data_IF_748344074351
#
_entry.id   IF_748344074351
#
_cell.length_a   1.000
_cell.length_b   1.000
_cell.length_c   1.000
_cell.angle_alpha   90.00
_cell.angle_beta   90.00
_cell.angle_gamma   90.00
#
_symmetry.space_group_name_H-M   'P 1'
#
loop_
_entity.id
_entity.type
_entity.pdbx_description
1 polymer ?
#
# COMPACT_ATOMS: atom_id res chain seq x y z
N UNK A 1 20.03 -6.17 -0.97
CA UNK A 1 19.05 -6.03 -0.34
C UNK A 1 19.38 -8.06 0.38
N UNK A 2 19.41 -8.84 -0.73
CA UNK A 2 19.13 -10.40 0.25
C UNK A 2 20.45 -10.53 0.30
N UNK A 3 22.09 -10.21 0.09
CA UNK A 3 23.07 -10.49 -0.04
C UNK A 3 23.34 -9.56 1.88
N UNK A 4 23.11 -8.91 2.28
CA UNK A 4 22.50 -8.04 3.41
C UNK A 4 22.13 -8.88 4.75
N UNK A 5 20.85 -9.22 4.24
CA UNK A 5 19.91 -10.04 4.94
C UNK A 5 20.55 -11.64 5.27
N UNK A 6 21.18 -12.59 4.12
CA UNK A 6 21.99 -13.21 3.94
C UNK A 6 22.97 -13.64 5.23
N UNK A 7 23.77 -12.39 5.05
CA UNK A 7 25.01 -11.97 5.80
C UNK A 7 24.35 -12.01 7.33
N UNK A 8 23.58 -11.08 7.46
CA UNK A 8 23.15 -11.45 8.96
C UNK A 8 22.63 -12.19 9.82
N UNK A 9 21.61 -13.37 8.59
CA UNK A 9 20.98 -14.05 9.48
C UNK A 9 22.34 -15.10 9.70
N UNK A 10 22.97 -15.47 8.61
CA UNK A 10 24.16 -16.51 8.80
C UNK A 10 25.45 -15.83 10.00
N UNK A 11 25.30 -15.10 10.31
CA UNK A 11 25.68 -14.66 11.72
C UNK A 11 25.42 -14.56 12.80
N UNK A 12 24.10 -15.22 12.68
CA UNK A 12 22.82 -15.24 14.00
C UNK A 12 21.80 -14.55 14.70
N UNK A 13 21.92 -13.75 13.71
CA UNK A 13 20.34 -12.51 13.82
C UNK A 13 19.39 -13.07 13.32
N UNK A 14 18.76 -12.84 14.60
CA UNK A 14 17.64 -13.93 14.55
C UNK A 14 16.14 -12.45 14.12
N UNK A 15 16.41 -11.68 14.89
CA UNK A 15 15.15 -10.57 15.06
C UNK A 15 16.07 -9.25 14.83
N UNK A 16 15.00 -8.79 13.96
CA UNK A 16 15.19 -7.28 13.69
C UNK A 16 14.12 -6.20 13.68
N UNK A 17 14.06 -5.48 14.18
CA UNK A 17 13.17 -3.71 14.49
C UNK A 17 13.59 -2.94 13.69
N UNK A 18 12.55 -2.66 12.89
CA UNK A 18 13.05 -1.35 11.61
C UNK A 18 11.73 -0.51 11.54
N UNK A 19 12.10 0.50 11.44
CA UNK A 19 10.75 1.78 10.81
C UNK A 19 10.98 2.25 9.93
N UNK A 20 10.67 3.93 9.50
CA UNK A 20 10.75 4.32 8.41
C UNK A 20 10.08 4.66 7.41
N UNK A 21 9.76 3.33 6.84
CA UNK A 21 8.98 3.14 6.06
C UNK A 21 7.03 3.10 6.08
N UNK A 22 6.87 3.01 7.36
CA UNK A 22 5.60 3.72 8.21
C UNK A 22 4.89 2.11 7.56
N UNK A 23 5.15 1.47 7.51
CA UNK A 23 4.39 0.16 7.16
C UNK A 23 4.53 -0.99 8.33
N UNK A 24 3.34 -1.26 8.90
CA UNK A 24 3.37 -2.70 10.38
C UNK A 24 3.23 -3.55 9.42
N UNK A 25 4.50 -4.34 9.75
CA UNK A 25 4.59 -6.04 9.34
C UNK A 25 5.71 -6.89 9.66
N UNK A 26 5.47 -8.07 9.74
CA UNK A 26 6.90 -9.00 10.14
C UNK A 26 6.76 -9.80 9.05
N UNK A 27 7.91 -9.62 8.86
CA UNK A 27 8.45 -10.68 7.56
C UNK A 27 9.59 -12.01 7.62
N UNK A 28 9.76 -12.86 7.50
CA UNK A 28 10.85 -13.55 7.82
C UNK A 28 11.38 -14.26 6.48
N UNK A 29 12.60 -13.65 6.21
CA UNK A 29 13.70 -14.39 5.09
C UNK A 29 14.46 -15.43 5.41
N UNK A 30 14.96 -16.52 4.92
CA UNK A 30 15.50 -17.83 5.68
C UNK A 30 16.72 -18.07 3.74
N UNK A 31 17.76 -17.46 5.09
CA UNK A 31 19.12 -17.52 3.87
C UNK A 31 19.55 -18.87 3.33
N UNK A 32 20.41 -19.06 1.88
CA UNK A 32 20.90 -20.16 1.69
C UNK A 32 21.40 -21.46 2.19
N UNK A 33 21.83 -20.95 3.29
CA UNK A 33 22.74 -22.11 4.38
C UNK A 33 21.30 -21.78 5.52
N UNK A 34 20.30 -21.99 5.54
CA UNK A 34 18.77 -22.46 6.46
C UNK A 34 18.95 -21.80 7.77
N UNK A 35 19.13 -19.96 7.46
CA UNK A 35 18.92 -19.23 9.04
C UNK A 35 18.08 -18.27 8.79
N UNK A 36 16.90 -18.76 9.74
CA UNK A 36 16.31 -17.75 9.43
C UNK A 36 16.91 -16.10 10.35
N UNK A 37 15.85 -14.81 9.57
CA UNK A 37 15.58 -13.40 10.33
C UNK A 37 14.34 -13.04 10.39
N UNK A 38 14.09 -13.26 11.21
CA UNK A 38 12.64 -11.77 11.30
C UNK A 38 12.84 -10.73 11.04
N UNK A 39 12.74 -9.59 9.98
CA UNK A 39 11.84 -8.43 10.59
C UNK A 39 10.96 -8.15 10.68
N UNK A 40 10.91 -7.06 11.85
CA UNK A 40 9.12 -6.63 12.26
C UNK A 40 9.44 -5.15 11.95
N UNK A 41 9.11 -4.78 11.00
CA UNK A 41 9.01 -3.68 10.36
C UNK A 41 7.44 -2.53 11.44
N UNK A 42 7.62 -1.57 12.12
CA UNK A 42 6.95 -1.24 12.75
C UNK A 42 6.42 0.58 12.07
N UNK A 43 4.75 0.56 12.04
CA UNK A 43 4.54 1.61 11.20
C UNK A 43 4.44 3.03 12.29
N UNK A 44 4.35 3.93 11.68
CA UNK A 44 4.32 5.62 12.32
C UNK A 44 3.29 5.74 13.55
N UNK A 45 4.04 6.14 14.85
CA UNK A 45 3.12 6.41 15.45
C UNK A 45 2.55 7.99 14.93
N UNK A 46 2.83 8.73 14.09
CA UNK A 46 2.30 9.87 13.85
C UNK A 46 1.61 9.61 12.31
N UNK A 47 1.23 8.50 11.81
CA UNK A 47 0.56 8.13 10.67
C UNK A 47 -0.60 6.67 10.84
N UNK A 48 -1.78 6.63 10.39
CA UNK A 48 -2.27 5.82 10.62
C UNK A 48 -1.33 4.47 10.12
N UNK A 49 -1.66 3.20 11.05
CA UNK A 49 -2.62 2.88 12.55
C UNK A 49 -2.24 3.33 13.97
N UNK A 50 -1.06 4.31 13.65
CA UNK A 50 -0.35 4.76 14.74
C UNK A 50 0.02 3.61 15.62
N UNK A 51 1.03 2.36 15.20
CA UNK A 51 0.81 1.68 16.10
C UNK A 51 2.05 1.66 17.67
N UNK A 52 1.78 0.72 18.24
CA UNK A 52 2.52 0.78 19.25
C UNK A 52 2.85 -0.65 20.05
N UNK A 53 3.90 -1.14 19.38
CA UNK A 53 4.58 -2.51 19.83
C UNK A 53 4.74 -2.91 20.72
N UNK A 54 4.57 -3.75 21.52
CA UNK A 54 4.79 -4.45 23.16
C UNK A 54 5.34 -5.97 22.42
N UNK A 55 6.77 -6.05 22.77
CA UNK A 55 7.55 -6.67 22.80
C UNK A 55 7.82 -8.08 24.05
N UNK A 56 7.52 -8.97 23.90
CA UNK A 56 7.90 -9.90 25.24
C UNK A 56 8.48 -11.41 25.33
N UNK A 57 9.63 -11.42 25.70
CA UNK A 57 10.76 -12.84 25.69
C UNK A 57 9.60 -14.37 26.37
N UNK A 58 9.39 -14.73 25.24
CA UNK A 58 8.66 -16.25 26.22
C UNK A 58 9.84 -16.97 26.98
N UNK A 59 8.76 -17.88 27.64
CA UNK A 59 9.90 -18.63 28.19
C UNK A 59 10.79 -19.75 27.73
N UNK A 60 10.20 -20.01 25.79
CA UNK A 60 10.88 -20.56 25.03
C UNK A 60 11.90 -19.85 24.47
N UNK A 61 12.05 -18.60 24.91
CA UNK A 61 13.06 -17.42 23.90
C UNK A 61 12.50 -17.64 22.26
N UNK A 62 11.25 -17.80 22.13
CA UNK A 62 10.40 -16.75 21.03
C UNK A 62 10.64 -15.40 21.18
N UNK A 63 9.70 -14.59 20.50
CA UNK A 63 9.42 -12.90 20.67
C UNK A 63 7.84 -13.02 20.71
N UNK A 64 7.08 -12.94 21.52
CA UNK A 64 5.82 -12.45 21.44
C UNK A 64 5.51 -10.94 21.49
N UNK A 65 4.68 -10.53 19.89
CA UNK A 65 4.17 -9.37 19.62
C UNK A 65 3.37 -8.58 19.84
N UNK A 66 2.89 -8.08 20.09
CA UNK A 66 1.51 -7.39 20.65
C UNK A 66 1.42 -6.08 19.79
N UNK A 67 0.55 -5.88 19.01
CA UNK A 67 0.28 -4.68 18.64
C UNK A 67 -1.15 -3.97 19.14
N UNK A 68 -0.92 -2.67 20.06
CA UNK A 68 -1.74 -2.05 20.35
C UNK A 68 -1.74 -0.35 19.56
N UNK A 69 -3.21 0.36 19.22
CA UNK A 69 -3.17 1.48 18.50
C UNK A 69 -3.10 2.48 19.05
N UNK A 70 -2.35 3.78 19.04
CA UNK A 70 -3.13 4.68 19.72
C UNK A 70 -4.41 5.42 19.61
N UNK A 71 -5.32 5.13 20.94
CA UNK A 71 -6.99 5.66 20.65
C UNK A 71 -7.09 6.96 20.66
N UNK A 72 -6.35 8.09 21.14
CA UNK A 72 -6.58 9.80 21.46
C UNK A 72 -5.25 10.24 21.11
N UNK A 73 -5.39 11.35 20.87
CA UNK A 73 -4.18 12.53 21.84
C UNK A 73 -5.17 13.91 21.65
N UNK A 74 -4.18 14.93 22.29
CA UNK A 74 -4.16 16.10 22.42
C UNK A 74 -4.48 16.75 21.25
N UNK A 75 -5.81 16.99 21.03
CA UNK A 75 -6.93 17.61 19.61
C UNK A 75 -7.58 16.76 18.60
N UNK A 76 -7.27 15.50 19.38
CA UNK A 76 -8.36 14.07 18.17
C UNK A 76 -8.74 13.02 19.17
N UNK A 77 -9.94 12.89 19.85
CA UNK A 77 -10.64 12.10 20.67
C UNK A 77 -10.21 10.95 19.96
N UNK A 78 -10.66 11.09 18.82
CA UNK A 78 -10.30 9.78 18.13
C UNK A 78 -8.70 9.70 17.04
N UNK A 79 -7.84 9.23 17.49
CA UNK A 79 -6.72 9.03 16.75
C UNK A 79 -6.91 8.35 15.45
N UNK A 80 -8.06 7.15 15.55
CA UNK A 80 -7.32 6.07 14.30
C UNK A 80 -8.75 7.33 12.71
N UNK A 81 -9.36 7.85 13.63
CA UNK A 81 -10.67 8.42 12.66
C UNK A 81 -9.45 9.57 11.80
N UNK A 82 -8.90 10.56 12.52
CA UNK A 82 -7.68 11.70 12.76
C UNK A 82 -6.70 11.09 11.71
N UNK A 83 -5.96 10.09 12.23
CA UNK A 83 -4.99 9.60 11.08
C UNK A 83 -5.10 8.49 9.57
N UNK A 84 -6.75 8.44 9.84
CA UNK A 84 -7.21 7.84 8.24
C UNK A 84 -7.57 8.64 7.51
N UNK A 85 -8.23 10.02 8.14
CA UNK A 85 -8.57 10.98 7.00
C UNK A 85 -7.25 11.81 6.85
N UNK A 86 -5.85 11.73 7.84
CA UNK A 86 -5.01 12.39 7.04
C UNK A 86 -4.49 11.69 5.95
N UNK A 87 -4.28 10.31 6.25
CA UNK A 87 -3.39 9.13 5.14
C UNK A 87 -4.29 9.16 3.86
N UNK A 88 -5.44 9.33 3.62
CA UNK A 88 -6.76 9.81 2.61
C UNK A 88 -5.66 10.81 1.98
N UNK A 89 -5.55 11.96 2.60
CA UNK A 89 -5.48 13.32 2.24
C UNK A 89 -4.09 13.25 1.08
N UNK A 90 -3.00 12.52 1.73
CA UNK A 90 -2.19 11.88 1.34
C UNK A 90 -2.18 12.05 -0.30
N UNK A 91 -3.02 11.26 -0.53
CA UNK A 91 -3.48 10.55 -2.41
C UNK A 91 -4.30 11.84 -2.72
N UNK A 92 -5.15 12.12 -1.92
CA UNK A 92 -6.13 13.26 -2.70
C UNK A 92 -5.68 14.36 -3.06
N UNK A 93 -5.10 15.11 -1.95
CA UNK A 93 -4.12 16.33 -2.46
C UNK A 93 -3.51 15.75 -3.91
N UNK A 94 -2.21 15.15 -4.03
CA UNK A 94 -1.42 15.05 -5.64
C UNK A 94 -2.67 15.04 -6.69
N UNK A 95 -3.28 14.39 -6.36
CA UNK A 95 -4.65 13.70 -7.07
C UNK A 95 -5.38 14.72 -7.97
N UNK A 96 -6.13 15.52 -7.15
CA UNK A 96 -6.24 16.80 -7.18
C UNK A 96 -5.29 18.12 -7.52
N UNK A 97 -4.37 18.04 -7.26
CA UNK A 97 -3.15 18.50 -7.76
C UNK A 97 -2.92 18.85 -9.02
N UNK A 98 -2.92 17.79 -9.64
CA UNK A 98 -2.81 17.16 -11.08
C UNK A 98 -4.13 17.80 -11.78
N UNK A 99 -5.14 18.19 -11.59
CA UNK A 99 -6.14 18.63 -12.03
C UNK A 99 -6.35 20.14 -12.39
N UNK A 100 -5.70 20.99 -10.96
CA UNK A 100 -5.18 21.91 -11.43
C UNK A 100 -4.42 22.47 -12.44
N UNK A 101 -4.07 24.00 -13.02
CA UNK A 101 -2.83 24.60 -14.21
C UNK A 101 -1.31 23.80 -13.82
N UNK A 102 -1.31 23.49 -15.14
CA UNK A 102 0.28 23.13 -15.12
C UNK A 102 1.17 23.78 -14.28
N UNK A 103 0.75 25.54 -14.21
CA UNK A 103 2.05 26.01 -13.48
C UNK A 103 1.76 26.00 -12.19
N UNK A 104 0.70 25.95 -11.62
CA UNK A 104 -0.20 25.93 -10.04
C UNK A 104 0.60 24.26 -9.90
N UNK A 105 0.76 23.19 -10.59
CA UNK A 105 0.92 22.23 -10.23
C UNK A 105 2.07 21.86 -9.90
N UNK A 106 3.35 22.87 -11.09
CA UNK A 106 4.38 22.63 -10.66
C UNK A 106 5.57 23.37 -9.34
N UNK A 107 4.39 24.84 -9.20
CA UNK A 107 4.43 25.57 -8.03
C UNK A 107 4.52 24.25 -6.98
N UNK A 108 3.90 23.41 -6.79
CA UNK A 108 3.37 22.54 -5.46
C UNK A 108 4.48 21.34 -5.25
N UNK A 109 5.12 20.99 -6.84
CA UNK A 109 6.10 20.18 -6.28
C UNK A 109 7.46 20.66 -6.35
N UNK A 110 7.70 22.00 -6.47
CA UNK A 110 9.03 23.10 -5.84
C UNK A 110 8.79 22.91 -4.35
N UNK A 111 7.51 23.16 -4.17
CA UNK A 111 7.33 23.09 -2.55
C UNK A 111 7.49 22.01 -2.43
N UNK A 112 7.50 21.03 -2.43
CA UNK A 112 7.93 19.38 -1.26
C UNK A 112 9.10 18.83 -2.14
N UNK A 113 9.61 19.87 -2.93
CA UNK A 113 11.44 19.49 -2.84
C UNK A 113 11.45 18.59 -4.44
N UNK A 114 10.24 18.58 -4.98
CA UNK A 114 10.80 17.78 -5.92
C UNK A 114 10.42 18.74 -7.42
N UNK A 115 11.27 17.79 -8.50
CA UNK A 115 11.49 18.97 -9.70
C UNK A 115 10.00 19.29 -10.64
N UNK A 116 9.09 20.23 -10.28
CA UNK A 116 7.93 20.92 -10.54
C UNK A 116 8.02 20.74 -12.30
N UNK A 117 8.59 21.60 -12.94
CA UNK A 117 9.16 21.25 -14.30
C UNK A 117 9.49 20.23 -14.96
N UNK A 118 9.79 19.59 -14.60
CA UNK A 118 9.88 18.24 -15.47
C UNK A 118 8.47 17.42 -15.24
N UNK A 119 8.25 16.99 -13.52
CA UNK A 119 7.08 16.32 -13.23
C UNK A 119 5.79 17.13 -14.18
N UNK A 120 5.64 18.37 -14.17
CA UNK A 120 4.35 18.95 -14.98
C UNK A 120 4.49 18.39 -16.08
N UNK A 121 5.82 18.01 -16.74
CA UNK A 121 5.67 17.45 -18.10
C UNK A 121 4.73 16.84 -18.13
N UNK A 122 4.23 15.49 -17.23
CA UNK A 122 3.88 14.15 -17.64
C UNK A 122 2.76 14.65 -17.08
N UNK A 123 1.85 16.27 -17.01
CA UNK A 123 0.24 16.11 -16.30
C UNK A 123 -0.14 16.01 -17.99
N UNK A 124 -0.10 15.96 -19.27
CA UNK A 124 -1.35 15.94 -20.02
C UNK A 124 -1.36 14.27 -20.09
N UNK A 125 -0.62 13.03 -19.09
CA UNK A 125 -0.67 11.74 -19.62
C UNK A 125 -1.25 11.45 -17.89
N UNK A 126 -1.11 12.12 -16.87
CA UNK A 126 -1.59 12.13 -15.78
C UNK A 126 -3.09 12.55 -15.27
N UNK A 127 -3.37 13.61 -16.02
CA UNK A 127 -4.59 14.27 -15.93
C UNK A 127 -5.84 13.29 -15.78
N UNK A 128 -5.78 12.54 -17.59
CA UNK A 128 -7.13 12.30 -17.40
C UNK A 128 -6.75 10.43 -16.54
N UNK A 129 -6.09 10.20 -15.90
CA UNK A 129 -5.94 9.07 -14.83
C UNK A 129 -6.74 9.61 -14.00
N UNK A 130 -6.26 10.32 -13.35
CA UNK A 130 -6.14 11.24 -12.20
C UNK A 130 -7.87 11.52 -12.06
N UNK A 131 -8.63 12.36 -12.97
CA UNK A 131 -9.96 12.61 -13.11
C UNK A 131 -10.40 10.89 -13.37
N UNK A 132 -9.98 9.55 -13.83
CA UNK A 132 -11.19 8.66 -13.84
C UNK A 132 -11.23 7.67 -12.60
N UNK A 133 -9.87 8.55 -11.75
CA UNK A 133 -9.68 8.00 -10.15
C UNK A 133 -10.69 8.55 -9.62
N UNK A 134 -10.56 9.83 -9.56
CA UNK A 134 -11.25 10.80 -8.61
C UNK A 134 -12.82 11.05 -9.25
N UNK A 135 -13.52 11.11 -10.31
CA UNK A 135 -14.74 11.19 -10.54
C UNK A 135 -15.72 9.83 -10.95
N UNK A 136 -14.81 8.80 -10.88
CA UNK A 136 -15.83 7.35 -11.89
C UNK A 136 -16.36 6.43 -10.83
N UNK A 137 -17.34 5.99 -11.13
CA UNK A 137 -18.04 5.16 -10.18
C UNK A 137 -17.01 3.59 -11.15
N UNK A 138 -17.44 2.59 -10.28
CA UNK A 138 -16.74 1.12 -10.34
C UNK A 138 -17.12 0.67 -11.93
N UNK A 139 -17.90 0.84 -12.29
CA UNK A 139 -18.53 0.43 -13.71
C UNK A 139 -18.49 1.06 -14.96
N UNK A 140 -18.28 2.47 -14.71
CA UNK A 140 -17.74 3.97 -15.55
C UNK A 140 -16.57 3.16 -15.81
N UNK A 141 -15.50 2.75 -14.73
CA UNK A 141 -14.21 2.56 -15.06
C UNK A 141 -14.14 1.41 -15.61
N UNK A 142 -14.77 0.29 -15.35
CA UNK A 142 -14.75 -1.16 -16.00
C UNK A 142 -14.71 -0.72 -17.91
N UNK A 143 -16.12 -0.15 -17.76
CA UNK A 143 -16.15 0.08 -19.24
C UNK A 143 -15.30 0.57 -19.96
N UNK A 144 -14.47 1.82 -19.41
CA UNK A 144 -13.46 2.86 -20.15
C UNK A 144 -11.97 1.92 -20.27
N UNK A 145 -11.45 1.06 -19.04
CA UNK A 145 -10.59 0.11 -19.16
C UNK A 145 -10.97 -1.14 -20.14
N UNK A 146 -11.99 -1.58 -20.29
CA UNK A 146 -11.74 -2.85 -20.99
C UNK A 146 -12.29 -2.58 -22.29
N UNK A 147 -12.76 -1.27 -22.92
CA UNK A 147 -12.65 -0.52 -24.00
C UNK A 147 -11.02 -0.31 -24.49
N UNK A 148 -10.29 0.40 -23.64
CA UNK A 148 -9.32 0.19 -23.90
C UNK A 148 -7.87 -0.79 -24.12
N UNK A 149 -8.65 -2.18 -23.23
CA UNK A 149 -7.76 -3.33 -23.21
C UNK A 149 -8.81 -4.62 -23.83
N UNK A 150 -9.43 -4.28 -24.64
CA UNK A 150 -10.41 -4.96 -25.47
C UNK A 150 -11.06 -6.23 -24.49
N UNK A 151 -11.29 -5.75 -23.57
CA UNK A 151 -12.16 -6.40 -22.83
C UNK A 151 -11.47 -7.76 -21.85
N UNK A 152 -10.19 -7.56 -22.32
CA UNK A 152 -9.29 -9.11 -21.70
C UNK A 152 -8.73 -8.87 -20.28
N UNK A 153 -9.20 -7.50 -19.06
CA UNK A 153 -8.07 -7.60 -18.06
C UNK A 153 -9.49 -7.60 -16.48
N UNK A 154 -10.43 -6.84 -17.12
CA UNK A 154 -11.87 -6.97 -15.86
C UNK A 154 -12.87 -7.58 -16.09
N UNK A 155 -13.46 -8.11 -15.29
CA UNK A 155 -14.33 -9.28 -15.68
C UNK A 155 -15.77 -8.40 -15.05
N UNK A 156 -16.94 -8.44 -16.01
CA UNK A 156 -18.22 -8.10 -15.63
C UNK A 156 -18.32 -7.90 -14.28
N UNK A 157 -18.46 -9.13 -14.09
CA UNK A 157 -19.10 -9.67 -12.55
C UNK A 157 -18.57 -9.10 -11.61
N UNK A 158 -17.24 -8.61 -11.98
CA UNK A 158 -16.30 -7.85 -9.89
C UNK A 158 -17.25 -6.30 -10.17
N UNK A 159 -17.41 -6.05 -11.48
CA UNK A 159 -17.69 -4.50 -11.47
C UNK A 159 -18.81 -4.24 -10.62
N UNK A 160 -19.99 -5.57 -10.92
CA UNK A 160 -21.18 -5.45 -11.02
C UNK A 160 -21.77 -5.31 -9.71
N UNK A 161 -20.59 -6.52 -8.79
CA UNK A 161 -20.48 -6.33 -7.50
C UNK A 161 -20.16 -5.25 -6.95
N UNK A 162 -19.29 -4.34 -7.35
CA UNK A 162 -18.84 -3.30 -6.90
C UNK A 162 -19.57 -1.87 -7.06
N UNK A 163 -20.23 -2.11 -7.91
CA UNK A 163 -20.98 -1.02 -8.75
C UNK A 163 -21.44 0.21 -7.93
N UNK A 164 -21.87 0.50 -6.63
CA UNK A 164 -21.90 1.03 -5.63
C UNK A 164 -20.87 2.08 -4.94
N UNK A 165 -19.87 1.42 -5.31
CA UNK A 165 -18.15 2.41 -4.76
C UNK A 165 -17.88 3.34 -6.19
N UNK A 166 -16.89 4.03 -5.58
CA UNK A 166 -16.08 4.54 -6.25
C UNK A 166 -14.74 4.48 -6.35
N UNK A 167 -14.36 4.70 -7.79
CA UNK A 167 -12.56 4.23 -7.87
C UNK A 167 -11.65 4.74 -6.85
N UNK A 168 -11.99 6.04 -6.36
CA UNK A 168 -11.22 6.49 -4.97
C UNK A 168 -11.30 5.78 -3.85
N UNK A 169 -12.31 5.24 -3.80
CA UNK A 169 -12.44 4.74 -2.32
C UNK A 169 -11.94 3.55 -2.77
N UNK A 170 -11.59 2.68 -3.43
CA UNK A 170 -10.98 1.64 -3.90
C UNK A 170 -9.43 2.15 -3.97
N UNK A 171 -8.95 3.22 -4.32
CA UNK A 171 -7.47 3.86 -3.75
C UNK A 171 -6.99 4.05 -2.84
N UNK A 172 -8.64 4.89 -1.64
CA UNK A 172 -8.06 5.00 -0.43
C UNK A 172 -8.20 3.66 0.31
N UNK A 173 -8.73 2.44 0.01
CA UNK A 173 -8.98 1.59 0.94
C UNK A 173 -7.64 0.33 0.13
N UNK A 174 -6.91 0.21 -0.59
CA UNK A 174 -5.67 0.17 -1.09
C UNK A 174 -4.61 0.67 0.05
N UNK A 175 -4.49 1.22 -0.14
CA UNK A 175 -3.09 2.67 0.63
C UNK A 175 -3.47 2.29 2.15
N UNK A 176 -4.87 2.44 2.77
CA UNK A 176 -4.64 1.69 4.35
C UNK A 176 -4.50 0.27 4.20
N UNK A 177 -4.66 -0.29 3.61
CA UNK A 177 -4.11 -1.91 3.56
C UNK A 177 -2.65 -2.13 3.58
N UNK A 178 -2.16 -1.38 2.75
CA UNK A 178 -0.70 -1.27 2.55
C UNK A 178 0.00 -0.44 4.03
N UNK A 179 -0.79 0.48 4.55
CA UNK A 179 -0.50 1.73 5.92
C UNK A 179 -0.29 0.52 6.92
N UNK A 180 -1.29 -0.29 7.27
CA UNK A 180 -1.72 -1.33 7.97
C UNK A 180 -1.30 -2.70 7.83
N UNK A 181 -0.65 -3.06 7.31
CA UNK A 181 0.48 -4.15 7.32
C UNK A 181 -1.11 -5.57 7.29
N UNK A 182 -2.14 -5.74 7.02
CA UNK A 182 -3.13 -6.36 7.13
C UNK A 182 -4.14 -6.40 7.88
N UNK A 183 -4.38 -5.41 8.95
CA UNK A 183 -5.68 -4.87 9.59
C UNK A 183 -6.82 -5.17 8.79
N UNK A 184 -6.74 -4.77 7.61
CA UNK A 184 -7.86 -5.03 6.11
C UNK A 184 -7.41 -5.75 5.21
N UNK A 185 -7.53 -7.13 5.48
CA UNK A 185 -7.03 -8.23 4.62
C UNK A 185 -8.24 -8.17 3.76
N UNK A 186 -8.17 -8.42 2.35
CA UNK A 186 -8.61 -8.68 0.98
C UNK A 186 -8.95 -10.44 0.94
N UNK A 187 -9.90 -10.84 1.26
CA UNK A 187 -9.76 -12.37 0.34
C UNK A 187 -9.26 -12.44 -0.96
N UNK A 188 -7.81 -13.12 -1.64
CA UNK A 188 -7.99 -13.50 -2.89
C UNK A 188 -9.23 -13.60 -3.74
N UNK A 189 -10.23 -14.18 -3.43
CA UNK A 189 -11.27 -14.76 -4.25
C UNK A 189 -12.60 -13.80 -4.36
N UNK A 190 -12.09 -12.47 -3.53
CA UNK A 190 -13.39 -11.68 -3.90
C UNK A 190 -13.14 -10.49 -5.10
N UNK A 191 -14.39 -10.17 -5.35
CA UNK A 191 -14.18 -8.95 -6.63
C UNK A 191 -13.30 -7.45 -6.42
N UNK A 192 -13.40 -7.52 -5.10
CA UNK A 192 -12.33 -6.14 -4.63
C UNK A 192 -10.81 -6.44 -5.32
N UNK A 193 -10.30 -7.99 -4.60
CA UNK A 193 -9.63 -8.31 -4.86
C UNK A 193 -8.85 -8.61 -7.04
N UNK A 194 -9.64 -9.18 -7.72
CA UNK A 194 -9.65 -9.16 -8.37
C UNK A 194 -9.50 -8.04 -9.13
N UNK A 195 -11.09 -6.99 -9.05
CA UNK A 195 -10.24 -5.89 -9.58
C UNK A 195 -9.29 -4.70 -9.48
N UNK A 196 -8.83 -4.91 -8.37
CA UNK A 196 -7.76 -3.97 -7.76
C UNK A 196 -6.22 -4.91 -8.25
N UNK A 197 -5.84 -6.09 -8.63
CA UNK A 197 -4.84 -7.06 -9.12
C UNK A 197 -5.00 -6.68 -10.54
N UNK A 198 -6.39 -6.82 -10.77
CA UNK A 198 -6.59 -6.86 -12.45
C UNK A 198 -6.23 -5.39 -12.86
N UNK A 199 -6.05 -4.32 -12.59
CA UNK A 199 -6.25 -2.89 -12.62
C UNK A 199 -4.53 -2.90 -12.56
N UNK A 200 -4.05 -3.33 -11.23
CA UNK A 200 -2.43 -3.22 -11.57
C UNK A 200 -1.42 -4.14 -12.61
N UNK A 201 -2.42 -4.81 -12.72
CA UNK A 201 -1.78 -5.63 -13.63
C UNK A 201 -1.66 -5.07 -15.59
N UNK A 202 -2.19 -4.07 -15.28
CA UNK A 202 -2.60 -3.24 -16.64
C UNK A 202 -1.20 -2.99 -17.40
N UNK A 203 -0.37 -1.99 -16.77
CA UNK A 203 0.81 -1.44 -17.01
C UNK A 203 1.72 -2.34 -17.46
N UNK A 204 2.15 -3.86 -16.55
CA UNK A 204 2.73 -4.76 -16.97
C UNK A 204 2.41 -5.41 -18.20
N UNK A 205 1.32 -5.82 -18.58
CA UNK A 205 0.64 -6.28 -19.73
C UNK A 205 1.29 -5.26 -21.23
N UNK A 206 1.31 -4.16 -20.96
CA UNK A 206 1.48 -3.16 -21.98
C UNK A 206 2.98 -2.93 -22.01
N UNK A 207 3.99 -2.90 -20.66
CA UNK A 207 4.77 -2.55 -21.12
C UNK A 207 5.81 -4.44 -20.11
N UNK A 208 5.75 -4.99 -20.95
CA UNK A 208 6.18 -6.58 -20.63
C UNK A 208 7.56 -6.83 -20.30
N UNK A 209 8.62 -5.50 -20.22
CA UNK A 209 10.24 -5.49 -20.23
C UNK A 209 10.45 -4.85 -18.86
N UNK A 210 9.15 -4.25 -18.51
CA UNK A 210 9.35 -3.39 -17.63
C UNK A 210 9.45 -3.67 -15.53
N UNK A 211 10.65 -4.17 -15.09
CA UNK A 211 10.84 -4.78 -13.99
C UNK A 211 10.13 -4.36 -12.90
N UNK A 212 10.29 -2.40 -13.05
CA UNK A 212 8.97 -1.89 -12.07
C UNK A 212 7.15 -2.66 -11.88
N UNK A 213 7.39 -2.12 -12.64
CA UNK A 213 5.56 -2.88 -13.13
C UNK A 213 5.23 -4.45 -12.76
N UNK A 214 6.28 -5.56 -13.50
CA UNK A 214 6.36 -6.71 -12.57
C UNK A 214 6.21 -7.04 -11.25
N UNK A 215 7.21 -6.03 -10.62
CA UNK A 215 7.44 -5.45 -8.96
C UNK A 215 5.99 -5.39 -8.29
N UNK A 216 5.76 -4.09 -8.37
CA UNK A 216 3.92 -3.84 -8.48
C UNK A 216 2.86 -4.87 -8.56
N UNK A 217 2.88 -5.64 -9.63
CA UNK A 217 2.36 -6.83 -9.25
C UNK A 217 2.56 -7.75 -8.47
N UNK A 218 3.67 -8.21 -8.15
CA UNK A 218 4.26 -9.17 -7.15
C UNK A 218 3.78 -8.59 -5.63
N UNK A 219 3.93 -7.36 -5.62
CA UNK A 219 3.53 -6.37 -4.54
C UNK A 219 2.07 -6.54 -4.23
N UNK A 220 1.52 -6.34 -5.36
CA UNK A 220 0.06 -5.96 -4.69
C UNK A 220 -0.69 -7.11 -4.09
N UNK A 221 -0.31 -8.82 -4.17
CA UNK A 221 -0.67 -9.41 -3.35
C UNK A 221 -0.38 -9.41 -1.84
N UNK A 222 0.92 -9.05 -1.81
CA UNK A 222 1.04 -8.99 -0.60
C UNK A 222 0.18 -7.79 0.44
N UNK A 223 0.53 -6.45 -0.50
CA UNK A 223 -0.30 -5.18 0.15
C UNK A 223 -1.71 -5.65 0.33
N UNK A 224 -2.43 -6.12 -0.54
CA UNK A 224 -4.31 -6.71 0.04
C UNK A 224 -4.24 -7.72 1.08
N UNK A 225 -3.45 -8.79 1.12
CA UNK A 225 -3.41 -9.88 2.03
C UNK A 225 -2.82 -9.73 3.12
N UNK A 226 -1.78 -8.77 3.66
CA UNK A 226 -1.29 -8.68 4.74
C UNK A 226 0.16 -9.54 4.78
N UNK A 227 0.36 -9.10 6.16
CA UNK A 227 1.73 -10.31 6.41
C UNK A 227 1.22 -11.59 7.06
N UNK A 228 2.05 -12.50 6.98
CA UNK A 228 1.77 -13.58 8.00
C UNK A 228 3.51 -13.98 8.57
N UNK A 229 3.86 -14.13 9.32
CA UNK A 229 2.34 -13.57 10.63
C UNK A 229 1.95 -12.22 10.91
N UNK A 230 0.04 -12.26 11.15
CA UNK A 230 -0.24 -10.71 11.77
C UNK A 230 0.57 -10.33 12.40
N UNK A 231 0.53 -9.30 12.07
CA UNK A 231 1.36 -8.05 13.21
C UNK A 231 0.43 -7.31 14.06
N UNK A 232 -0.36 -7.91 14.44
CA UNK A 232 -1.55 -7.62 16.02
C UNK A 232 -0.90 -8.24 17.06
N UNK A 233 -0.95 -9.71 16.66
CA UNK A 233 -0.88 -10.73 17.79
C UNK A 233 0.31 -11.97 16.97
N UNK A 234 1.52 -12.03 17.14
CA UNK A 234 2.42 -13.15 16.48
C UNK A 234 3.07 -13.35 17.73
N UNK A 235 3.47 -14.85 17.59
CA UNK A 235 5.10 -15.68 18.11
C UNK A 235 5.66 -16.06 17.39
N UNK A 236 7.05 -15.38 17.19
CA UNK A 236 8.06 -15.36 16.11
C UNK A 236 9.15 -16.32 16.44
#
# INVERSE_FOLDING_TARGET
>A
REEVATKLADAGLRYMFVGHSHIQRIDTFVSPSGNPITEVNIGSLCGYPAPIVNVTVTDDNRLHIVTEHLESFEGADDAQEFLKAHAVQMIDLPLKGILVSREEFGKRLDALGANGKKISALRPIAKPIAKLLLESDVMSFYKKVNRLTFGKILRKEDAEELADMKVIDIVHNVLLSFLDGGMNRVERDSAYYRLVTGTISIPSRIMKNNSLFRKLNECADAILTGSDPDPEDAII
#
